data_IF_257380307564
#
_entry.id   IF_257380307564
#
_cell.length_a   1.000
_cell.length_b   1.000
_cell.length_c   1.000
_cell.angle_alpha   90.00
_cell.angle_beta   90.00
_cell.angle_gamma   90.00
#
_symmetry.space_group_name_H-M   'P 1'
#
loop_
_entity.id
_entity.type
_entity.pdbx_description
1 polymer ?
#
# COMPACT_ATOMS: atom_id res chain seq x y z
N UNK A 1 -56.85 -3.01 -52.31
CA UNK A 1 -55.90 -2.51 -51.35
C UNK A 1 -56.40 -1.91 -50.67
N UNK A 2 -55.56 -2.46 -48.89
CA UNK A 2 -55.93 -1.65 -48.06
C UNK A 2 -54.21 -1.50 -47.36
N UNK A 3 -53.67 -0.10 -47.18
CA UNK A 3 -52.86 0.14 -46.68
C UNK A 3 -52.77 -0.29 -44.88
N UNK A 4 -51.88 -0.75 -44.40
CA UNK A 4 -51.45 -0.98 -43.08
C UNK A 4 -50.51 0.25 -42.74
N UNK A 5 -51.05 1.03 -41.86
CA UNK A 5 -50.46 2.34 -41.20
C UNK A 5 -49.82 2.03 -40.07
N UNK A 6 -48.42 1.47 -40.48
CA UNK A 6 -47.48 1.54 -38.93
C UNK A 6 -47.15 2.78 -38.39
N UNK A 7 -47.93 3.00 -37.71
CA UNK A 7 -46.93 4.55 -37.14
C UNK A 7 -46.13 4.20 -36.47
N UNK A 8 -44.91 4.41 -37.37
CA UNK A 8 -43.34 5.21 -36.55
C UNK A 8 -43.26 5.98 -35.79
N UNK A 9 -43.42 5.86 -34.36
CA UNK A 9 -42.76 6.55 -33.34
C UNK A 9 -41.72 6.69 -32.97
N UNK A 10 -41.08 8.24 -33.62
CA UNK A 10 -40.16 8.93 -33.50
C UNK A 10 -39.45 9.08 -32.33
N UNK A 11 -38.16 8.75 -31.50
CA UNK A 11 -38.01 9.68 -30.46
C UNK A 11 -37.73 10.97 -30.76
N UNK A 12 -37.75 11.20 -29.37
CA UNK A 12 -37.44 12.80 -29.50
C UNK A 12 -36.06 12.96 -29.02
N UNK A 13 -35.77 14.12 -29.43
CA UNK A 13 -34.30 14.52 -28.99
C UNK A 13 -33.67 15.21 -27.76
N UNK A 14 -34.83 15.55 -26.63
CA UNK A 14 -35.16 15.92 -25.58
C UNK A 14 -35.29 14.90 -24.77
N UNK A 15 -35.98 13.38 -24.97
CA UNK A 15 -36.12 12.65 -24.36
C UNK A 15 -34.27 11.58 -24.33
N UNK A 16 -33.33 11.63 -25.66
CA UNK A 16 -31.86 11.40 -25.95
C UNK A 16 -31.39 12.57 -24.70
N UNK A 17 -31.57 13.87 -25.06
CA UNK A 17 -30.47 14.76 -23.87
C UNK A 17 -31.13 14.50 -22.53
N UNK A 18 -32.56 13.92 -22.08
CA UNK A 18 -32.11 14.02 -20.49
C UNK A 18 -31.71 12.68 -19.97
N UNK A 19 -31.45 11.70 -21.27
CA UNK A 19 -31.20 10.41 -21.01
C UNK A 19 -29.32 10.49 -20.60
N UNK A 20 -28.43 11.04 -21.97
CA UNK A 20 -27.24 11.63 -21.80
C UNK A 20 -26.81 12.13 -19.99
N UNK A 21 -27.79 13.29 -19.89
CA UNK A 21 -27.47 14.05 -18.80
C UNK A 21 -27.23 13.15 -17.73
N UNK A 22 -28.59 12.28 -17.33
CA UNK A 22 -28.39 11.36 -16.49
C UNK A 22 -27.08 10.41 -16.04
N UNK A 23 -26.66 10.30 -17.24
CA UNK A 23 -26.00 9.04 -17.30
C UNK A 23 -24.36 9.27 -17.00
N UNK A 24 -24.20 10.58 -17.51
CA UNK A 24 -23.09 11.53 -17.44
C UNK A 24 -23.16 11.87 -15.59
N UNK A 25 -24.35 12.17 -15.21
CA UNK A 25 -23.76 12.76 -13.43
C UNK A 25 -23.95 11.34 -12.79
N UNK A 26 -24.27 10.11 -13.35
CA UNK A 26 -24.39 8.56 -12.51
C UNK A 26 -22.72 8.35 -12.59
N UNK A 27 -22.23 8.16 -13.83
CA UNK A 27 -20.68 7.96 -14.40
C UNK A 27 -19.54 9.02 -13.79
N UNK A 28 -20.28 10.13 -13.37
CA UNK A 28 -19.01 10.86 -12.24
C UNK A 28 -18.66 10.12 -10.85
N UNK A 29 -20.08 10.27 -10.54
CA UNK A 29 -20.09 9.48 -9.22
C UNK A 29 -18.94 8.33 -9.39
N UNK A 30 -19.20 7.48 -9.87
CA UNK A 30 -18.77 6.03 -9.93
C UNK A 30 -17.25 6.26 -10.30
N UNK A 31 -16.61 7.42 -10.96
CA UNK A 31 -14.93 7.24 -11.32
C UNK A 31 -14.27 8.00 -9.89
N UNK A 32 -15.26 8.89 -9.12
CA UNK A 32 -14.24 9.29 -7.97
C UNK A 32 -14.37 8.05 -6.77
N UNK A 33 -15.78 7.37 -6.79
CA UNK A 33 -15.38 5.99 -5.82
C UNK A 33 -14.90 4.84 -6.15
N UNK A 34 -14.66 4.45 -7.16
CA UNK A 34 -13.68 3.78 -8.11
C UNK A 34 -12.16 4.08 -7.58
N UNK A 35 -11.69 5.58 -7.80
CA UNK A 35 -10.76 6.11 -7.18
C UNK A 35 -9.83 5.83 -6.03
N UNK A 36 -10.87 6.01 -5.36
CA UNK A 36 -11.20 6.09 -3.59
C UNK A 36 -10.84 4.07 -3.09
N UNK A 37 -11.52 3.44 -3.97
CA UNK A 37 -11.29 1.51 -3.72
C UNK A 37 -9.85 1.11 -3.86
N UNK A 38 -9.58 1.51 -5.13
CA UNK A 38 -8.27 1.65 -5.43
C UNK A 38 -6.97 1.98 -4.74
N UNK A 39 -7.16 2.94 -4.03
CA UNK A 39 -6.08 3.11 -3.42
C UNK A 39 -6.51 2.33 -1.86
N UNK A 40 -7.28 2.29 -1.62
CA UNK A 40 -7.96 1.38 -0.43
C UNK A 40 -6.96 -0.03 -0.90
N UNK A 41 -7.56 -0.69 -1.68
CA UNK A 41 -6.77 -1.82 -2.10
C UNK A 41 -5.60 -1.83 -1.54
N UNK A 42 -4.61 -0.81 -2.69
CA UNK A 42 -3.65 -0.68 -2.61
C UNK A 42 -2.75 -0.47 -0.67
N UNK A 43 -3.34 0.05 0.07
CA UNK A 43 -3.30 0.25 1.36
C UNK A 43 -3.61 -0.74 1.99
N UNK A 44 -4.60 -2.10 1.94
CA UNK A 44 -4.71 -2.81 2.52
C UNK A 44 -3.28 -3.97 1.83
N UNK A 45 -3.24 -3.59 0.33
CA UNK A 45 -1.67 -4.74 0.33
C UNK A 45 -0.49 -4.28 0.85
N UNK A 46 -0.58 -3.11 1.12
CA UNK A 46 0.69 -2.77 2.04
C UNK A 46 1.11 -3.46 3.39
N UNK A 47 -0.59 -3.46 4.24
CA UNK A 47 -0.66 -4.01 5.35
C UNK A 47 -0.26 -5.14 5.60
N UNK A 48 -0.48 -6.18 4.54
CA UNK A 48 -0.27 -7.79 4.23
C UNK A 48 1.17 -7.54 4.10
N UNK A 49 2.04 -7.12 2.69
CA UNK A 49 3.18 -7.30 2.58
C UNK A 49 4.10 -7.44 3.96
N UNK A 50 3.60 -5.93 4.70
CA UNK A 50 4.65 -5.71 5.53
C UNK A 50 4.31 -7.14 6.60
N UNK A 51 3.16 -7.24 7.03
CA UNK A 51 3.34 -8.69 7.83
C UNK A 51 4.11 -9.45 7.08
N UNK A 52 3.90 -9.94 6.06
CA UNK A 52 4.62 -10.96 5.72
C UNK A 52 6.47 -10.78 5.95
N UNK A 53 6.68 -9.45 6.02
CA UNK A 53 7.98 -9.15 6.11
C UNK A 53 8.26 -9.46 7.42
N UNK A 54 7.48 -8.80 8.27
CA UNK A 54 6.99 -9.11 10.01
C UNK A 54 7.93 -10.38 10.30
N UNK A 55 7.18 -11.68 9.71
CA UNK A 55 7.04 -12.65 10.25
C UNK A 55 8.53 -13.17 10.19
N UNK A 56 9.22 -12.62 8.39
CA UNK A 56 10.52 -13.12 7.79
C UNK A 56 11.22 -12.61 8.99
N UNK A 57 11.46 -11.49 9.48
CA UNK A 57 12.20 -10.89 10.54
C UNK A 57 11.96 -11.68 11.72
N UNK A 58 11.09 -11.81 12.08
CA UNK A 58 10.87 -12.90 13.64
C UNK A 58 11.49 -14.04 13.28
N UNK A 59 11.76 -14.76 11.84
CA UNK A 59 12.07 -16.31 11.88
C UNK A 59 13.38 -16.10 11.46
N UNK A 60 13.76 -14.83 11.03
CA UNK A 60 15.59 -14.74 11.01
C UNK A 60 16.07 -14.32 12.05
N UNK A 61 15.71 -13.82 13.23
CA UNK A 61 16.21 -13.06 14.35
C UNK A 61 16.21 -14.69 15.89
N UNK A 62 15.14 -15.65 15.23
CA UNK A 62 15.04 -16.47 15.96
C UNK A 62 16.27 -17.29 15.84
N UNK A 63 16.64 -17.34 14.34
CA UNK A 63 17.80 -18.18 13.27
C UNK A 63 18.98 -17.54 14.08
N UNK A 64 19.50 -16.66 14.12
CA UNK A 64 20.88 -15.71 13.82
C UNK A 64 20.69 -15.18 15.40
N UNK A 65 21.57 -15.43 16.59
CA UNK A 65 22.62 -14.81 17.81
C UNK A 65 22.69 -12.90 17.39
N UNK A 66 22.60 -12.65 16.50
CA UNK A 66 22.86 -11.47 16.19
C UNK A 66 21.80 -9.92 16.27
N UNK A 67 20.81 -11.00 16.28
CA UNK A 67 18.99 -10.42 16.22
C UNK A 67 18.79 -10.17 15.38
N UNK A 68 18.15 -8.86 14.68
CA UNK A 68 17.20 -8.45 12.96
C UNK A 68 18.58 -8.08 12.35
N UNK A 69 18.69 -8.67 10.67
CA UNK A 69 19.55 -7.74 9.67
C UNK A 69 19.54 -6.25 9.99
N UNK A 70 20.42 -6.10 9.28
CA UNK A 70 21.24 -5.04 9.44
C UNK A 70 21.16 -4.03 7.93
N UNK A 71 21.09 -2.65 7.90
CA UNK A 71 21.15 -2.25 6.86
C UNK A 71 22.47 -1.96 6.16
N UNK A 72 23.48 -2.48 5.01
CA UNK A 72 24.55 -2.02 4.27
C UNK A 72 24.44 -0.45 4.35
N UNK A 73 25.05 0.27 5.62
CA UNK A 73 25.56 1.40 5.26
C UNK A 73 25.06 2.35 6.00
N UNK A 74 24.12 1.98 7.38
CA UNK A 74 23.81 3.16 8.33
C UNK A 74 22.56 2.03 9.06
N UNK A 75 21.60 2.74 9.50
CA UNK A 75 20.32 2.57 9.91
C UNK A 75 19.47 2.43 9.95
N UNK A 76 19.13 2.65 8.29
CA UNK A 76 18.10 2.93 7.44
C UNK A 76 18.83 2.07 5.84
N UNK A 77 17.37 1.86 5.13
CA UNK A 77 17.62 1.12 3.75
C UNK A 77 16.61 0.58 3.34
N UNK A 78 16.32 0.38 2.02
CA UNK A 78 15.02 0.14 0.84
C UNK A 78 14.69 -1.50 1.94
N UNK A 79 13.60 -1.74 1.85
CA UNK A 79 13.18 -3.27 2.05
C UNK A 79 13.91 -4.32 1.39
N UNK A 80 13.83 -3.58 0.10
CA UNK A 80 14.47 -4.48 -0.85
C UNK A 80 15.80 -5.43 -1.27
N UNK A 81 16.89 -4.65 -0.70
CA UNK A 81 18.02 -4.58 -0.42
C UNK A 81 18.07 -5.38 0.82
N UNK A 82 17.17 -5.94 1.12
CA UNK A 82 17.49 -6.65 2.99
C UNK A 82 17.71 -8.04 2.13
N UNK A 83 18.78 -8.28 1.41
CA UNK A 83 18.86 -9.87 0.56
C UNK A 83 19.04 -11.04 1.35
N UNK A 84 19.69 -10.56 3.22
CA UNK A 84 19.90 -11.83 3.70
C UNK A 84 18.33 -12.20 4.20
N UNK A 85 17.29 -11.89 4.21
CA UNK A 85 16.15 -13.04 4.23
C UNK A 85 15.54 -13.50 2.93
N UNK A 86 15.94 -13.71 1.84
CA UNK A 86 15.47 -14.09 0.48
C UNK A 86 17.07 -15.08 0.19
N UNK A 87 16.66 -16.52 0.06
CA UNK A 87 15.22 -17.04 -0.36
C UNK A 87 14.95 -17.67 1.38
N UNK A 88 15.99 -18.02 2.22
CA UNK A 88 15.61 -18.44 3.25
C UNK A 88 14.21 -18.09 4.33
N UNK A 89 13.66 -16.90 4.48
CA UNK A 89 12.91 -16.23 5.52
C UNK A 89 11.90 -16.28 4.92
N UNK A 90 11.65 -15.44 3.66
CA UNK A 90 10.87 -15.12 2.37
C UNK A 90 10.90 -15.58 1.06
N UNK A 91 10.16 -16.13 0.34
CA UNK A 91 10.32 -16.29 -0.84
C UNK A 91 11.18 -14.90 -2.05
N UNK A 92 10.27 -13.75 -1.93
CA UNK A 92 10.54 -12.42 -2.52
C UNK A 92 10.17 -11.35 -1.80
N UNK A 93 10.74 -10.16 -1.66
CA UNK A 93 10.50 -8.94 -0.73
C UNK A 93 9.61 -8.30 -1.13
N UNK A 94 8.34 -7.73 -0.69
CA UNK A 94 7.49 -7.14 -1.45
C UNK A 94 7.50 -6.05 -1.88
N UNK A 95 6.99 -5.04 -3.07
CA UNK A 95 7.35 -3.83 -3.78
C UNK A 95 6.04 -3.36 -3.85
N UNK A 96 6.20 -1.67 -2.94
CA UNK A 96 5.10 -1.23 -2.94
C UNK A 96 4.01 -0.87 -4.30
N UNK A 97 2.96 -1.27 -4.16
CA UNK A 97 1.77 -1.50 -5.28
C UNK A 97 2.26 0.06 -6.60
N UNK A 98 2.68 1.40 -5.92
CA UNK A 98 2.97 2.38 -6.49
C UNK A 98 4.23 1.97 -7.02
N UNK A 99 4.70 2.12 -7.92
CA UNK A 99 6.10 1.60 -8.79
C UNK A 99 7.64 3.51 -8.07
N UNK A 100 7.03 4.44 -7.74
CA UNK A 100 8.01 5.23 -7.29
C UNK A 100 7.81 5.30 -5.86
N UNK A 101 7.33 4.28 -4.89
CA UNK A 101 7.40 4.26 -3.67
C UNK A 101 8.23 3.30 -3.67
N UNK A 102 8.95 2.59 -2.14
CA UNK A 102 9.93 1.89 -1.84
C UNK A 102 9.40 1.91 -0.11
N UNK A 103 9.27 0.35 0.93
CA UNK A 103 9.16 0.29 2.03
C UNK A 103 10.67 0.38 2.44
N UNK A 104 10.83 1.91 3.63
CA UNK A 104 12.23 1.98 4.15
C UNK A 104 12.14 0.90 5.00
N UNK A 105 13.47 -0.10 5.70
CA UNK A 105 13.91 -0.52 6.49
C UNK A 105 14.33 0.63 7.65
N UNK A 106 14.21 0.25 9.04
CA UNK A 106 15.36 0.89 10.13
C UNK A 106 15.75 -0.41 10.79
N UNK A 107 17.18 -0.60 11.25
CA UNK A 107 17.52 -1.30 12.35
C UNK A 107 17.97 -0.62 13.34
N UNK A 108 17.75 -1.45 14.33
CA UNK A 108 17.97 -1.30 16.02
C UNK A 108 20.31 -0.78 15.83
N UNK A 109 20.81 -0.14 14.50
CA UNK A 109 22.27 0.16 14.57
C UNK A 109 23.34 1.10 15.68
N UNK A 110 22.07 1.58 16.74
CA UNK A 110 22.53 2.23 17.84
C UNK A 110 22.94 1.70 18.90
N UNK A 111 22.71 0.16 18.94
CA UNK A 111 22.90 -0.57 19.99
C UNK A 111 24.20 -1.97 19.73
N UNK A 112 24.92 -1.73 20.69
CA UNK A 112 25.94 -3.31 20.29
C UNK A 112 25.04 -4.67 20.41
N UNK A 113 24.96 -5.54 19.53
CA UNK A 113 24.37 -6.63 19.36
C UNK A 113 24.20 -7.30 20.51
N UNK A 114 23.01 -7.96 20.52
CA UNK A 114 22.23 -8.53 19.54
C UNK A 114 21.40 -7.20 19.07
N UNK A 115 21.24 -6.65 18.15
CA UNK A 115 20.31 -6.14 17.09
C UNK A 115 18.52 -6.37 17.26
N UNK A 116 17.67 -5.62 18.65
CA UNK A 116 16.62 -6.61 18.61
C UNK A 116 15.88 -5.74 18.66
N UNK A 117 15.76 -5.05 17.44
CA UNK A 117 15.18 -3.68 17.31
C UNK A 117 14.98 -3.66 15.84
N UNK A 118 13.59 -3.44 15.09
CA UNK A 118 13.47 -2.37 13.88
C UNK A 118 11.98 -2.23 13.89
N UNK A 119 12.16 -1.42 12.48
CA UNK A 119 11.17 -0.80 12.09
C UNK A 119 11.15 -1.18 10.21
N UNK A 120 9.44 -0.95 10.21
CA UNK A 120 9.47 -0.74 8.76
C UNK A 120 8.51 0.51 8.38
N UNK A 121 8.48 1.31 7.54
CA UNK A 121 7.65 2.38 7.27
C UNK A 121 7.00 2.55 5.93
N UNK A 122 5.48 2.59 6.01
CA UNK A 122 4.76 2.27 4.88
C UNK A 122 3.98 3.94 4.81
N UNK A 123 3.86 4.20 3.10
CA UNK A 123 3.46 5.37 2.46
C UNK A 123 2.32 5.01 2.18
N UNK A 124 1.19 5.33 2.84
CA UNK A 124 0.14 5.46 2.53
C UNK A 124 -0.82 6.18 1.08
N UNK A 125 -1.26 6.00 0.77
CA UNK A 125 -2.46 7.09 0.20
C UNK A 125 -3.43 7.54 0.75
N UNK A 126 -4.06 6.89 2.15
CA UNK A 126 -5.24 7.46 2.84
C UNK A 126 -5.15 7.54 4.18
N UNK A 127 -3.79 7.50 4.65
CA UNK A 127 -3.96 7.47 6.40
C UNK A 127 -2.73 7.97 6.85
N UNK A 128 -2.32 9.29 7.80
CA UNK A 128 -3.33 9.26 8.98
C UNK A 128 -3.00 10.93 9.08
N UNK A 129 -3.46 11.57 9.36
CA UNK A 129 -3.40 13.42 10.50
C UNK A 129 -2.56 14.48 8.60
N UNK A 130 -2.05 13.79 7.62
CA UNK A 130 -2.04 14.75 6.61
C UNK A 130 -1.64 13.97 5.15
N UNK A 131 -2.16 14.79 4.24
CA UNK A 131 -1.23 13.94 2.62
C UNK A 131 -0.09 13.88 2.57
N UNK A 132 0.60 12.46 2.10
CA UNK A 132 1.45 12.30 2.31
C UNK A 132 2.05 11.48 3.83
N UNK A 133 1.19 11.34 4.87
CA UNK A 133 1.93 10.60 5.88
C UNK A 133 2.20 9.17 6.04
N UNK A 134 3.45 9.24 6.14
CA UNK A 134 3.95 8.10 6.19
C UNK A 134 3.66 7.18 8.09
N UNK A 135 3.82 6.22 7.98
CA UNK A 135 3.12 5.48 8.98
C UNK A 135 4.30 4.59 9.19
N UNK A 136 4.71 3.44 10.95
CA UNK A 136 5.54 2.85 10.53
C UNK A 136 5.04 1.45 11.81
N UNK A 137 5.68 0.32 10.95
CA UNK A 137 5.18 -1.15 12.80
C UNK A 137 6.81 -1.27 12.62
N UNK A 138 6.92 -1.47 13.93
CA UNK A 138 8.02 -2.17 14.46
C UNK A 138 7.85 -3.11 15.73
N UNK A 139 9.05 -3.59 15.91
CA UNK A 139 9.23 -4.49 16.51
C UNK A 139 10.49 -4.31 17.61
N UNK A 140 10.43 -3.60 19.26
CA UNK A 140 11.23 -3.36 19.96
C UNK A 140 12.13 -2.12 19.38
N UNK A 141 11.96 -1.40 18.69
CA UNK A 141 12.55 -0.21 18.12
C UNK A 141 12.30 0.85 18.78
N UNK A 142 13.57 1.51 18.99
CA UNK A 142 13.85 2.95 19.80
C UNK A 142 13.45 3.72 19.22
N UNK A 143 12.46 4.54 19.56
CA UNK A 143 11.39 5.75 18.95
C UNK A 143 12.26 6.53 18.56
N UNK A 144 13.53 7.20 18.28
CA UNK A 144 14.12 8.28 18.27
C UNK A 144 14.20 7.99 16.83
N UNK A 145 14.99 7.03 15.15
CA UNK A 145 15.05 6.88 14.41
C UNK A 145 13.70 6.63 13.47
N UNK A 146 12.36 6.60 13.99
CA UNK A 146 11.38 6.54 13.13
C UNK A 146 10.57 7.76 13.08
N UNK A 147 10.32 7.85 11.97
CA UNK A 147 9.82 8.89 10.83
C UNK A 147 8.28 8.78 11.51
N UNK A 148 7.40 9.03 11.69
CA UNK A 148 5.62 8.74 11.36
C UNK A 148 4.81 8.61 12.50
N UNK A 149 4.00 8.39 12.36
CA UNK A 149 2.74 7.62 13.46
C UNK A 149 2.61 5.83 13.17
N UNK A 150 2.81 5.52 14.27
CA UNK A 150 2.36 4.06 14.38
C UNK A 150 1.19 3.25 13.28
N UNK A 151 1.21 3.16 12.40
CA UNK A 151 0.69 2.17 11.31
C UNK A 151 -0.83 1.44 12.08
N UNK A 152 -2.10 1.93 11.85
CA UNK A 152 -3.00 0.89 12.47
C UNK A 152 -3.40 -0.41 12.49
#
# INVERSE_FOLDING_TARGET
MSYNSSSVRGFTLIELMVVITIIGLLASSVLVALGNARAKARDARRTADIRQVMTALELYANDNTNGYPQCSGGSSCDLDTLTTLVPGYIDKLPSDPVAANTYTYWDDSDTAAPFDGYAIQIKYERALSAPNAVCYKSANATSTAVTGDPCP
#
